data_IF_904613522111
#
_entry.id   IF_904613522111
#
_cell.length_a   1.000
_cell.length_b   1.000
_cell.length_c   1.000
_cell.angle_alpha   90.00
_cell.angle_beta   90.00
_cell.angle_gamma   90.00
#
_symmetry.space_group_name_H-M   'P 1'
#
loop_
_entity.id
_entity.type
_entity.pdbx_description
1 polymer ?
#
# COMPACT_ATOMS: atom_id res chain seq x y z
N UNK A 1 21.72 -24.35 -31.61
CA UNK A 1 22.57 -24.55 -30.34
C UNK A 1 24.16 -24.30 -31.01
N UNK A 2 24.57 -24.69 -32.08
CA UNK A 2 25.90 -24.61 -33.12
C UNK A 2 26.36 -22.84 -33.13
N UNK A 3 26.97 -22.85 -31.84
CA UNK A 3 27.67 -21.49 -31.97
C UNK A 3 28.13 -20.73 -30.56
N UNK A 4 27.83 -21.65 -29.73
CA UNK A 4 28.23 -21.38 -27.94
C UNK A 4 29.72 -21.58 -27.45
N UNK A 5 30.24 -20.95 -27.67
CA UNK A 5 31.71 -21.33 -26.99
C UNK A 5 32.34 -20.42 -25.66
N UNK A 6 32.18 -21.40 -25.04
CA UNK A 6 32.67 -21.00 -23.96
C UNK A 6 33.98 -20.82 -23.60
N UNK A 7 34.83 -19.68 -23.72
CA UNK A 7 35.92 -18.92 -23.87
C UNK A 7 36.49 -19.49 -22.51
N UNK A 8 35.75 -19.18 -21.14
CA UNK A 8 36.64 -18.89 -20.31
C UNK A 8 35.20 -19.62 -19.13
N UNK A 9 35.13 -20.12 -18.13
CA UNK A 9 34.41 -20.64 -16.91
C UNK A 9 35.25 -20.96 -15.90
N UNK A 10 35.72 -19.52 -15.15
CA UNK A 10 36.43 -19.38 -13.50
C UNK A 10 35.19 -19.01 -12.49
N UNK A 11 34.97 -19.92 -11.30
CA UNK A 11 34.50 -19.01 -9.95
C UNK A 11 35.78 -17.72 -9.66
N UNK A 12 35.24 -17.06 -9.68
CA UNK A 12 35.68 -15.61 -8.98
C UNK A 12 35.03 -16.29 -7.16
N UNK A 13 36.32 -16.92 -6.91
CA UNK A 13 36.43 -16.81 -5.36
C UNK A 13 36.73 -15.48 -4.22
N UNK A 14 36.54 -14.66 -4.66
CA UNK A 14 36.91 -13.18 -4.45
C UNK A 14 36.18 -12.56 -3.51
N UNK A 15 36.31 -12.66 -2.51
CA UNK A 15 35.32 -11.65 -1.34
C UNK A 15 35.66 -10.56 -1.69
N UNK A 16 34.17 -9.95 -2.25
CA UNK A 16 33.75 -8.01 -2.48
C UNK A 16 33.56 -7.69 -1.18
N UNK A 17 34.09 -7.01 -0.47
CA UNK A 17 33.22 -6.33 0.15
C UNK A 17 32.88 -4.79 -0.06
N UNK A 18 31.15 -4.89 -0.53
CA UNK A 18 30.83 -3.50 -0.67
C UNK A 18 30.32 -2.88 0.89
N UNK A 19 31.23 -1.37 0.59
CA UNK A 19 31.35 -0.78 1.41
C UNK A 19 29.52 0.04 1.81
N UNK A 20 28.63 0.07 0.96
CA UNK A 20 27.11 0.49 0.76
C UNK A 20 26.55 -0.58 1.68
N UNK A 21 26.90 -2.03 1.60
CA UNK A 21 25.64 -2.66 2.23
C UNK A 21 26.84 -3.00 3.47
N UNK A 22 27.68 -2.78 4.17
CA UNK A 22 28.33 -2.69 5.34
C UNK A 22 27.67 -1.66 6.04
N UNK A 23 27.68 -0.74 5.69
CA UNK A 23 27.13 1.05 6.09
C UNK A 23 26.08 0.45 6.19
N UNK A 24 24.98 0.30 5.51
CA UNK A 24 23.38 -0.02 5.32
C UNK A 24 23.13 -1.25 6.69
N UNK A 25 23.98 -2.58 6.63
CA UNK A 25 23.77 -3.26 8.05
C UNK A 25 23.92 -2.43 9.24
N UNK A 26 25.38 -2.21 9.16
CA UNK A 26 25.75 -0.80 10.40
C UNK A 26 24.77 0.00 11.10
N UNK A 27 23.98 0.83 10.09
CA UNK A 27 23.16 1.67 10.57
C UNK A 27 21.71 0.55 10.75
N UNK A 28 21.05 0.03 10.35
CA UNK A 28 20.35 -1.14 11.13
C UNK A 28 20.65 -1.72 12.13
N UNK A 29 21.53 -2.24 11.97
CA UNK A 29 21.88 -3.01 13.70
C UNK A 29 22.43 -1.63 14.56
N UNK A 30 22.49 -0.70 14.07
CA UNK A 30 23.01 0.68 15.59
C UNK A 30 21.48 1.22 15.68
N UNK A 31 20.59 0.73 14.59
CA UNK A 31 18.95 1.52 15.48
C UNK A 31 18.17 0.34 15.60
N UNK A 32 18.45 -0.59 15.19
CA UNK A 32 17.82 -2.12 16.16
C UNK A 32 18.41 -2.15 17.58
N UNK A 33 19.69 -1.58 17.74
CA UNK A 33 20.26 -1.69 19.40
C UNK A 33 19.89 -0.47 19.89
N UNK A 34 19.78 0.67 19.38
CA UNK A 34 19.45 1.97 20.06
C UNK A 34 17.99 1.67 20.55
N UNK A 35 17.01 1.19 19.55
CA UNK A 35 15.20 0.61 20.37
C UNK A 35 15.98 -0.03 20.95
N UNK A 36 16.44 -1.37 21.20
CA UNK A 36 16.30 -2.47 22.19
C UNK A 36 16.81 -1.85 23.50
N UNK A 37 17.86 -0.67 23.62
CA UNK A 37 18.35 -0.03 24.76
C UNK A 37 17.84 1.22 25.30
N UNK A 38 17.05 2.03 24.55
CA UNK A 38 16.13 3.38 24.79
C UNK A 38 14.75 2.33 25.19
N UNK A 39 14.88 1.41 25.95
CA UNK A 39 13.82 0.56 26.34
C UNK A 39 12.73 1.42 27.47
N UNK A 40 13.43 1.92 28.11
CA UNK A 40 12.72 2.69 29.67
C UNK A 40 11.95 3.95 28.81
N UNK A 41 12.14 4.53 28.10
CA UNK A 41 11.70 5.60 27.17
C UNK A 41 10.78 5.34 26.62
N UNK A 42 10.68 4.22 25.81
CA UNK A 42 9.41 4.02 24.87
C UNK A 42 9.06 3.07 25.34
N UNK A 43 8.45 2.43 26.86
CA UNK A 43 8.08 1.37 27.42
C UNK A 43 6.92 1.87 27.80
N UNK A 44 6.43 2.73 27.45
CA UNK A 44 5.18 3.24 27.63
C UNK A 44 3.90 3.25 26.48
N UNK A 45 4.52 3.62 25.28
CA UNK A 45 3.92 3.68 24.11
C UNK A 45 4.44 3.21 22.27
N UNK A 46 3.61 1.57 22.84
CA UNK A 46 3.62 0.67 21.70
C UNK A 46 4.03 1.58 20.05
N UNK A 47 2.85 2.06 20.07
CA UNK A 47 2.10 2.63 18.90
C UNK A 47 2.99 3.53 18.13
N UNK A 48 3.64 4.12 19.25
CA UNK A 48 4.50 5.55 18.62
C UNK A 48 6.31 4.91 18.55
N UNK A 49 6.53 3.33 18.97
CA UNK A 49 7.23 3.12 18.56
C UNK A 49 7.57 2.20 17.03
N UNK A 50 6.02 1.27 16.96
CA UNK A 50 6.01 1.19 15.82
C UNK A 50 5.66 2.02 15.05
N UNK A 51 5.27 3.35 15.16
CA UNK A 51 5.10 4.46 13.98
C UNK A 51 6.82 4.66 13.27
N UNK A 52 7.55 4.91 14.12
CA UNK A 52 9.23 4.95 13.91
C UNK A 52 9.82 3.78 13.03
N UNK A 53 9.61 3.21 14.08
CA UNK A 53 10.10 1.47 13.08
C UNK A 53 9.65 1.63 11.60
N UNK A 54 8.56 1.71 11.52
CA UNK A 54 7.71 1.79 10.24
C UNK A 54 8.30 2.74 9.00
N UNK A 55 8.45 3.58 9.69
CA UNK A 55 8.91 4.72 9.04
C UNK A 55 10.41 4.61 8.50
N UNK A 56 11.02 4.20 9.35
CA UNK A 56 12.78 4.09 9.26
C UNK A 56 12.80 3.02 8.57
N UNK A 57 12.57 1.61 8.68
CA UNK A 57 12.48 0.70 7.87
C UNK A 57 12.16 0.91 6.56
N UNK A 58 10.87 1.10 5.81
CA UNK A 58 9.86 1.56 5.18
C UNK A 58 10.67 2.59 4.28
N UNK A 59 11.56 3.20 5.02
CA UNK A 59 11.66 4.67 4.48
C UNK A 59 13.09 3.88 3.74
N UNK A 60 13.54 2.97 3.85
CA UNK A 60 15.06 2.34 3.83
C UNK A 60 14.71 1.17 2.54
N UNK A 61 13.73 0.51 2.79
CA UNK A 61 12.97 -0.20 1.39
C UNK A 61 12.56 1.46 0.28
N UNK A 62 11.55 2.03 0.50
CA UNK A 62 11.68 2.99 -0.21
C UNK A 62 13.05 3.27 -1.68
N UNK A 63 13.93 3.41 -0.15
CA UNK A 63 15.56 4.25 -1.10
C UNK A 63 16.06 2.75 -1.86
N UNK A 64 15.68 1.88 -1.34
CA UNK A 64 16.90 0.74 -2.11
C UNK A 64 15.91 -0.21 -3.19
N UNK A 65 14.52 0.04 -2.83
CA UNK A 65 14.00 -0.91 -3.95
C UNK A 65 13.95 -0.28 -5.02
N UNK A 66 14.57 -0.89 -6.66
CA UNK A 66 14.60 -0.40 -7.83
C UNK A 66 12.95 0.42 -8.41
N UNK A 67 13.28 1.31 -9.08
CA UNK A 67 11.58 1.95 -9.17
C UNK A 67 11.08 0.73 -10.34
N UNK A 68 11.53 -0.29 -10.74
CA UNK A 68 10.88 -0.85 -11.50
C UNK A 68 10.40 -2.25 -10.79
N UNK A 69 9.17 -2.55 -10.80
CA UNK A 69 8.92 -4.29 -10.69
C UNK A 69 9.29 -4.62 -9.66
N UNK A 70 9.33 -4.57 -8.38
CA UNK A 70 9.78 -5.32 -7.55
C UNK A 70 8.42 -6.08 -6.54
N UNK A 71 7.60 -4.78 -6.67
CA UNK A 71 6.43 -5.28 -6.06
C UNK A 71 5.11 -6.25 -7.19
N UNK A 72 4.42 -7.03 -7.21
CA UNK A 72 3.35 -7.58 -8.27
C UNK A 72 2.60 -6.89 -8.96
N UNK A 73 2.92 -6.73 -9.92
CA UNK A 73 1.98 -5.81 -10.43
C UNK A 73 2.41 -3.97 -10.17
N UNK A 74 3.09 -3.76 -9.56
CA UNK A 74 3.76 -2.42 -9.15
C UNK A 74 3.03 -1.40 -10.21
N UNK A 75 3.77 -1.89 -11.73
CA UNK A 75 3.68 -0.89 -12.71
C UNK A 75 2.11 -0.45 -12.77
N UNK A 76 1.34 -1.81 -12.74
CA UNK A 76 -0.36 -1.30 -12.96
C UNK A 76 -0.80 -0.61 -11.77
N UNK A 77 -0.14 -0.38 -10.54
CA UNK A 77 -1.06 -0.09 -9.48
C UNK A 77 -0.05 1.18 -9.44
N UNK A 78 1.21 1.53 -9.88
CA UNK A 78 1.73 3.19 -10.25
C UNK A 78 0.56 4.01 -11.17
N UNK A 79 0.11 3.11 -12.28
CA UNK A 79 -0.09 3.93 -13.01
C UNK A 79 -1.72 4.40 -12.76
N UNK A 80 -2.47 3.36 -11.91
CA UNK A 80 -4.01 3.81 -11.30
C UNK A 80 -3.41 5.02 -10.28
N UNK A 81 -2.40 5.07 -9.85
CA UNK A 81 -2.34 6.08 -8.42
C UNK A 81 -2.07 7.44 -9.30
N UNK A 82 -1.04 7.65 -10.67
CA UNK A 82 -1.00 8.09 -11.60
C UNK A 82 -1.86 8.91 -12.09
N UNK A 83 -2.94 8.26 -13.07
CA UNK A 83 -4.09 8.80 -13.43
C UNK A 83 -5.13 9.13 -12.30
N UNK A 84 -4.98 9.65 -11.10
CA UNK A 84 -6.14 10.16 -10.30
C UNK A 84 -5.69 11.77 -10.29
N UNK A 85 -6.38 12.29 -10.05
CA UNK A 85 -7.69 11.79 -9.94
C UNK A 85 -8.79 11.38 -11.25
N UNK A 86 -9.66 10.57 -11.00
CA UNK A 86 -10.41 10.15 -11.57
C UNK A 86 -11.29 11.50 -13.01
N UNK A 87 -10.33 11.18 -13.99
CA UNK A 87 -10.69 12.60 -14.85
C UNK A 87 -11.29 11.53 -16.12
N UNK A 88 -12.16 11.71 -16.63
CA UNK A 88 -12.63 10.98 -17.97
C UNK A 88 -11.74 11.06 -19.00
N UNK A 89 -10.65 11.54 -19.12
CA UNK A 89 -9.68 11.29 -19.96
C UNK A 89 -8.26 11.35 -19.28
N UNK A 90 -7.68 10.48 -19.23
CA UNK A 90 -6.18 9.97 -18.76
C UNK A 90 -5.09 10.31 -19.67
N UNK A 91 -4.36 11.46 -19.97
CA UNK A 91 -3.36 11.52 -20.43
C UNK A 91 -2.06 11.05 -20.13
N UNK A 92 -1.83 9.92 -20.77
CA UNK A 92 -0.65 9.37 -20.37
C UNK A 92 0.63 10.57 -20.95
N UNK A 93 1.55 10.93 -20.09
CA UNK A 93 2.62 11.08 -20.88
C UNK A 93 3.59 9.86 -21.27
N UNK A 94 4.41 10.34 -22.34
CA UNK A 94 5.26 9.47 -23.31
C UNK A 94 5.79 9.63 -21.96
N UNK A 95 6.89 10.09 -20.81
CA UNK A 95 7.22 8.87 -19.74
C UNK A 95 6.79 7.70 -19.04
N UNK A 96 5.56 7.84 -19.37
CA UNK A 96 4.68 7.29 -18.23
C UNK A 96 4.08 5.88 -19.40
N UNK A 97 3.85 6.27 -20.21
CA UNK A 97 4.27 5.11 -21.81
C UNK A 97 5.63 4.46 -21.20
N UNK A 98 6.38 4.99 -21.95
CA UNK A 98 7.56 4.27 -21.91
C UNK A 98 8.37 3.69 -20.77
N UNK A 99 7.62 4.14 -19.38
CA UNK A 99 7.75 3.62 -18.29
C UNK A 99 7.36 2.21 -18.08
N UNK A 100 6.59 2.37 -18.67
CA UNK A 100 5.17 1.40 -18.68
C UNK A 100 6.02 -0.14 -20.03
N UNK A 101 6.15 0.50 -20.64
CA UNK A 101 7.20 -0.47 -21.70
C UNK A 101 7.86 -1.11 -21.43
N UNK A 102 9.23 -0.31 -20.66
CA UNK A 102 10.38 -0.93 -20.08
C UNK A 102 10.25 -1.91 -18.81
N UNK A 103 9.05 -1.80 -17.87
CA UNK A 103 8.30 -2.46 -16.98
C UNK A 103 8.15 -3.59 -17.01
N UNK A 104 7.14 -3.45 -18.97
CA UNK A 104 6.66 -5.08 -18.95
C UNK A 104 7.95 -5.91 -19.74
N UNK A 105 8.56 -5.33 -20.42
CA UNK A 105 9.49 -5.88 -20.79
C UNK A 105 10.41 -6.97 -20.23
N UNK A 106 10.70 -5.98 -18.76
CA UNK A 106 11.80 -6.73 -18.09
C UNK A 106 10.61 -7.86 -16.76
N UNK A 107 10.02 -7.92 -17.01
CA UNK A 107 9.55 -8.76 -15.96
C UNK A 107 9.53 -10.11 -16.01
N UNK A 108 9.27 -10.67 -14.91
CA UNK A 108 9.88 -11.08 -13.81
C UNK A 108 11.25 -11.07 -13.72
N UNK A 109 11.72 -11.58 -14.89
CA UNK A 109 12.87 -12.40 -14.75
C UNK A 109 14.40 -12.02 -15.08
N UNK A 110 13.96 -10.65 -15.52
CA UNK A 110 15.42 -9.67 -16.10
C UNK A 110 15.52 -8.94 -14.98
N UNK A 111 15.51 -8.79 -14.16
CA UNK A 111 15.97 -7.85 -12.64
C UNK A 111 17.46 -7.79 -13.09
N UNK A 112 17.88 -6.58 -12.80
CA UNK A 112 19.76 -6.17 -13.22
C UNK A 112 20.11 -6.74 -12.40
N UNK A 113 21.01 -7.80 -12.84
CA UNK A 113 22.22 -9.00 -11.41
C UNK A 113 23.76 -8.09 -11.41
N UNK A 114 23.82 -7.16 -12.49
CA UNK A 114 25.13 -6.77 -12.46
C UNK A 114 24.70 -4.79 -11.76
N UNK A 115 25.70 -4.58 -10.90
CA UNK A 115 25.61 -3.00 -10.85
C UNK A 115 25.77 -2.13 -12.02
N UNK A 116 26.22 -2.49 -13.49
CA UNK A 116 25.85 -1.49 -14.48
C UNK A 116 24.78 -1.99 -14.83
N UNK A 117 24.01 -2.87 -15.17
CA UNK A 117 22.77 -2.79 -15.52
C UNK A 117 21.80 -1.98 -14.78
N UNK A 118 22.22 -2.27 -13.37
CA UNK A 118 21.53 -1.22 -12.50
C UNK A 118 21.48 0.39 -12.76
N UNK A 119 22.50 0.60 -12.64
CA UNK A 119 22.54 1.83 -13.24
C UNK A 119 22.06 2.75 -14.77
N UNK A 120 22.21 1.93 -15.60
CA UNK A 120 22.11 1.84 -16.60
C UNK A 120 20.14 2.00 -16.63
N UNK A 121 19.71 1.17 -15.91
CA UNK A 121 18.40 0.87 -16.31
C UNK A 121 17.75 2.23 -15.30
N UNK A 122 18.12 2.66 -14.29
CA UNK A 122 18.25 3.94 -13.34
C UNK A 122 18.65 5.16 -14.50
N UNK A 123 19.89 4.91 -14.94
CA UNK A 123 19.74 6.27 -16.06
C UNK A 123 18.71 6.57 -17.14
N UNK A 124 18.62 5.16 -17.75
CA UNK A 124 16.99 5.20 -18.75
C UNK A 124 16.22 5.91 -18.07
N UNK A 125 15.71 5.63 -16.57
CA UNK A 125 14.52 5.96 -16.00
C UNK A 125 14.36 7.48 -15.51
N UNK A 126 15.82 8.05 -15.65
CA UNK A 126 15.97 9.21 -15.35
C UNK A 126 16.03 10.26 -16.60
N UNK A 127 16.49 9.90 -17.84
CA UNK A 127 16.25 10.66 -18.76
C UNK A 127 15.15 10.51 -19.17
N UNK A 128 14.49 9.39 -19.16
CA UNK A 128 12.87 9.61 -19.13
C UNK A 128 11.84 10.66 -18.39
N UNK A 129 12.54 11.30 -17.88
CA UNK A 129 12.30 11.95 -16.44
C UNK A 129 11.74 13.62 -17.03
N UNK A 130 11.54 14.18 -18.13
CA UNK A 130 11.19 15.29 -18.64
C UNK A 130 9.46 15.63 -18.44
N UNK A 131 9.25 15.74 -17.09
CA UNK A 131 7.42 16.00 -17.18
C UNK A 131 7.01 17.22 -17.86
N UNK A 132 8.04 18.03 -18.49
CA UNK A 132 7.58 19.48 -19.32
C UNK A 132 7.31 18.86 -20.76
N UNK A 133 7.54 17.47 -21.30
CA UNK A 133 7.00 17.24 -22.65
C UNK A 133 5.56 17.36 -22.41
N UNK A 134 5.29 18.46 -23.90
CA UNK A 134 3.98 18.64 -24.00
C UNK A 134 2.97 17.86 -24.73
N UNK A 135 3.62 16.97 -25.01
CA UNK A 135 2.68 15.89 -25.81
C UNK A 135 2.46 14.76 -25.13
N UNK A 136 1.04 15.02 -24.41
CA UNK A 136 0.20 14.21 -24.03
C UNK A 136 -0.62 12.99 -24.67
N UNK A 137 -0.03 12.10 -24.77
CA UNK A 137 -1.01 10.74 -25.31
C UNK A 137 -2.51 10.46 -24.62
N UNK A 138 -3.55 10.97 -25.46
CA UNK A 138 -4.75 11.03 -24.29
C UNK A 138 -5.14 9.00 -24.93
N UNK A 139 -5.18 8.56 -23.91
CA UNK A 139 -5.72 6.97 -23.50
C UNK A 139 -7.16 7.74 -23.02
N UNK A 140 -8.07 6.84 -24.40
CA UNK A 140 -9.43 7.14 -24.37
C UNK A 140 -9.50 6.30 -23.22
N UNK A 141 -9.70 5.73 -22.04
CA UNK A 141 -10.00 5.29 -20.61
C UNK A 141 -11.42 5.46 -20.65
N UNK A 142 -12.51 4.97 -21.34
CA UNK A 142 -13.89 4.77 -20.37
C UNK A 142 -13.70 5.28 -19.40
N UNK A 143 -14.40 6.18 -18.81
CA UNK A 143 -14.27 5.78 -17.20
C UNK A 143 -15.21 5.13 -16.47
N UNK A 144 -14.21 4.37 -15.87
CA UNK A 144 -14.66 3.05 -15.21
C UNK A 144 -15.15 3.47 -13.49
N UNK A 145 -15.79 4.38 -13.54
CA UNK A 145 -17.11 4.92 -12.43
C UNK A 145 -17.27 3.40 -11.62
N UNK A 146 -16.88 2.58 -11.71
CA UNK A 146 -17.10 1.29 -10.57
C UNK A 146 -16.06 0.65 -10.08
N UNK A 147 -14.81 1.56 -10.51
CA UNK A 147 -13.14 0.93 -9.86
C UNK A 147 -13.59 1.89 -8.55
N UNK A 148 -13.79 1.48 -7.25
CA UNK A 148 -13.70 2.60 -6.45
C UNK A 148 -12.41 1.66 -5.49
N UNK A 149 -11.85 0.69 -6.28
CA UNK A 149 -10.68 0.26 -5.36
C UNK A 149 -9.46 1.24 -5.30
N UNK A 150 -9.56 2.16 -6.50
CA UNK A 150 -8.84 3.34 -6.87
C UNK A 150 -8.71 4.17 -5.41
N UNK A 151 -9.27 3.94 -4.79
CA UNK A 151 -9.75 5.03 -3.30
C UNK A 151 -8.12 4.77 -2.49
N UNK A 152 -7.51 3.44 -2.88
CA UNK A 152 -6.20 3.45 -1.70
C UNK A 152 -5.65 3.42 -2.48
N UNK A 153 -5.30 4.28 -3.53
CA UNK A 153 -4.14 4.45 -4.12
C UNK A 153 -4.23 6.12 -4.12
N UNK A 154 -4.83 6.92 -3.16
CA UNK A 154 -5.11 8.16 -2.64
C UNK A 154 -3.69 8.47 -2.08
N UNK A 155 -3.11 7.67 -1.52
CA UNK A 155 -2.03 8.11 -0.79
C UNK A 155 -0.57 8.52 -1.66
N UNK A 156 -0.74 7.27 -2.43
CA UNK A 156 0.58 7.55 -3.99
C UNK A 156 0.12 8.74 -4.85
N UNK A 157 -1.12 8.84 -5.04
CA UNK A 157 -1.27 9.67 -5.61
C UNK A 157 -0.99 11.29 -5.66
N UNK A 158 -1.47 11.57 -4.15
CA UNK A 158 -0.80 12.58 -3.24
C UNK A 158 0.78 12.92 -3.36
N UNK A 159 1.40 11.99 -3.26
CA UNK A 159 2.73 11.72 -3.07
C UNK A 159 2.97 12.10 -4.96
N UNK A 160 2.83 11.50 -5.72
CA UNK A 160 3.09 11.61 -7.05
C UNK A 160 2.65 12.68 -7.80
N UNK A 161 1.58 13.70 -7.34
CA UNK A 161 0.87 15.13 -7.67
C UNK A 161 2.04 16.10 -6.88
N UNK A 162 2.47 15.82 -5.50
CA UNK A 162 3.23 16.40 -4.98
C UNK A 162 4.93 16.75 -5.48
N UNK A 163 5.19 15.57 -5.79
CA UNK A 163 6.62 15.33 -6.63
C UNK A 163 6.33 16.43 -8.01
N UNK A 164 5.44 16.23 -8.85
CA UNK A 164 4.93 16.65 -10.20
C UNK A 164 5.23 18.30 -9.68
N UNK A 165 4.64 18.41 -8.70
CA UNK A 165 4.20 20.34 -8.36
C UNK A 165 5.57 21.07 -7.99
N UNK A 166 6.47 20.07 -7.21
CA UNK A 166 7.92 20.34 -6.98
C UNK A 166 9.02 20.42 -8.11
N UNK A 167 8.51 19.69 -9.18
CA UNK A 167 9.24 19.75 -10.68
C UNK A 167 10.28 19.07 -9.86
N UNK A 168 10.17 17.69 -9.43
CA UNK A 168 11.14 16.87 -9.66
C UNK A 168 11.26 15.94 -10.55
N UNK A 169 12.83 15.27 -10.43
CA UNK A 169 12.67 13.87 -11.45
C UNK A 169 11.80 13.27 -11.17
N UNK A 170 11.53 12.13 -12.39
CA UNK A 170 10.74 11.26 -12.50
C UNK A 170 10.95 10.17 -10.82
N UNK A 171 12.30 9.89 -10.68
CA UNK A 171 12.71 9.05 -9.69
C UNK A 171 12.20 9.07 -8.62
N UNK A 172 12.09 10.32 -7.98
CA UNK A 172 11.98 10.98 -6.70
C UNK A 172 10.32 11.37 -6.63
N UNK A 173 10.10 11.26 -8.10
CA UNK A 173 8.28 11.69 -7.67
C UNK A 173 7.47 10.18 -7.39
N UNK A 174 8.56 9.03 -8.38
CA UNK A 174 7.86 7.55 -8.01
C UNK A 174 8.41 7.00 -6.23
N UNK A 175 9.20 7.30 -6.10
CA UNK A 175 9.93 7.12 -4.59
C UNK A 175 9.09 8.02 -3.51
N UNK A 176 8.37 9.33 -3.81
CA UNK A 176 7.27 9.89 -3.40
C UNK A 176 6.24 9.36 -3.05
N UNK A 177 5.35 8.97 -4.03
CA UNK A 177 4.26 8.07 -4.16
C UNK A 177 4.22 6.65 -3.49
N UNK A 178 5.38 6.32 -3.08
CA UNK A 178 6.11 4.77 -2.27
C UNK A 178 5.87 5.14 -0.45
N UNK A 179 6.23 6.91 -0.93
CA UNK A 179 6.81 7.37 0.76
C UNK A 179 5.65 7.48 1.07
N UNK A 180 4.60 8.25 1.06
CA UNK A 180 2.86 8.49 0.79
C UNK A 180 2.89 7.49 1.42
N UNK A 181 2.30 6.33 0.56
CA UNK A 181 2.31 5.22 0.90
C UNK A 181 2.26 4.53 2.03
N UNK A 182 3.52 4.60 2.35
CA UNK A 182 3.94 4.11 4.06
C UNK A 182 3.95 4.61 4.73
N UNK A 183 3.83 6.28 4.67
CA UNK A 183 3.07 7.52 5.75
C UNK A 183 1.88 7.14 6.15
N UNK A 184 0.65 6.47 4.95
CA UNK A 184 -0.47 6.46 5.05
C UNK A 184 -0.85 4.79 5.91
N UNK A 185 0.01 4.04 5.59
CA UNK A 185 0.25 3.02 6.89
C UNK A 185 0.62 2.96 8.32
N UNK A 186 1.71 3.58 8.13
CA UNK A 186 2.21 3.79 9.55
C UNK A 186 1.16 4.91 10.26
N UNK A 187 0.39 5.75 10.26
CA UNK A 187 -0.49 6.54 10.24
C UNK A 187 -1.49 5.86 11.11
N UNK A 188 -1.96 5.16 9.87
CA UNK A 188 -3.33 4.39 10.15
C UNK A 188 -3.36 2.87 11.10
N UNK A 189 -2.00 2.60 10.69
CA UNK A 189 -1.79 1.03 11.94
C UNK A 189 -1.37 2.19 13.20
N UNK A 190 -0.35 2.94 13.63
CA UNK A 190 -0.40 3.86 14.95
C UNK A 190 -1.79 4.13 15.46
N UNK A 191 -2.72 4.74 15.07
CA UNK A 191 -4.03 4.93 15.57
C UNK A 191 -4.52 3.77 16.09
N UNK A 192 -4.63 2.20 15.03
CA UNK A 192 -5.13 0.76 15.12
C UNK A 192 -4.53 0.31 16.31
N UNK A 193 -3.19 0.26 16.32
CA UNK A 193 -2.68 0.37 18.04
C UNK A 193 -2.85 0.78 19.18
N UNK A 194 -3.05 1.64 18.51
CA UNK A 194 -2.74 3.16 20.13
C UNK A 194 -4.33 2.47 20.57
N UNK A 195 -5.75 2.72 19.42
CA UNK A 195 -7.10 1.93 20.21
C UNK A 195 -7.22 0.70 20.90
N UNK A 196 -6.59 0.05 20.40
CA UNK A 196 -6.30 -1.75 20.55
C UNK A 196 -6.64 -1.93 22.32
N UNK A 197 -7.34 -2.11 22.85
CA UNK A 197 -7.57 -2.53 24.39
C UNK A 197 -6.81 -3.63 24.86
N UNK A 198 -6.09 -4.98 23.86
CA UNK A 198 -5.22 -5.58 24.16
C UNK A 198 -4.56 -5.95 23.11
N UNK A 199 -3.18 -6.69 23.13
CA UNK A 199 -2.75 -7.04 22.59
C UNK A 199 -2.06 -6.13 21.45
N UNK A 200 -1.52 -4.79 21.77
CA UNK A 200 -0.63 -3.73 20.66
C UNK A 200 0.27 -4.23 20.73
N UNK A 201 1.34 -4.97 21.67
CA UNK A 201 2.70 -5.63 20.86
C UNK A 201 2.85 -6.53 20.02
N UNK A 202 1.54 -7.78 20.02
CA UNK A 202 1.24 -8.40 19.10
C UNK A 202 0.78 -7.76 17.46
N UNK A 203 -0.05 -7.04 17.61
CA UNK A 203 -0.04 -5.94 16.24
C UNK A 203 0.85 -5.14 16.06
N UNK A 204 1.23 -4.72 16.54
CA UNK A 204 3.09 -3.87 16.07
C UNK A 204 3.96 -4.82 15.58
N UNK A 205 3.83 -6.40 16.23
CA UNK A 205 4.80 -7.63 15.33
C UNK A 205 4.00 -7.29 14.06
N UNK A 206 3.03 -8.13 13.94
CA UNK A 206 2.42 -7.80 12.93
C UNK A 206 2.50 -7.29 12.09
N UNK A 207 2.19 -5.81 12.48
CA UNK A 207 2.62 -4.89 11.10
C UNK A 207 3.83 -4.59 10.81
N UNK A 208 4.96 -4.99 11.63
CA UNK A 208 6.41 -4.79 11.42
C UNK A 208 6.44 -5.77 10.60
N UNK A 209 5.84 -7.13 10.35
CA UNK A 209 6.44 -8.03 9.36
C UNK A 209 6.92 -7.73 8.32
N UNK A 210 8.29 -8.21 7.55
CA UNK A 210 8.64 -7.87 5.57
C UNK A 210 7.86 -7.58 5.30
N UNK A 211 6.85 -8.38 4.75
CA UNK A 211 5.38 -8.37 3.96
C UNK A 211 4.40 -6.93 4.43
N UNK A 212 4.04 -6.68 5.40
CA UNK A 212 3.31 -5.47 5.29
C UNK A 212 4.13 -4.26 5.08
N UNK A 213 5.49 -4.29 5.53
CA UNK A 213 6.42 -2.96 5.42
C UNK A 213 6.52 -2.98 3.94
N UNK A 214 6.93 -4.23 3.16
CA UNK A 214 7.41 -4.61 1.52
C UNK A 214 6.36 -4.02 0.64
N UNK A 215 4.47 -4.31 1.46
CA UNK A 215 3.92 -3.50 0.64
C UNK A 215 3.07 -2.36 0.69
N UNK A 216 3.90 -1.41 2.18
CA UNK A 216 3.58 -0.08 2.22
C UNK A 216 4.46 0.15 1.71
N UNK A 217 5.94 0.02 0.94
CA UNK A 217 6.80 0.73 0.56
C UNK A 217 7.02 0.69 -0.94
N UNK A 218 5.87 -0.02 -1.67
CA UNK A 218 5.55 -0.09 -2.72
C UNK A 218 4.49 0.51 -3.16
N UNK A 219 4.21 0.17 -4.19
CA UNK A 219 2.64 0.87 -4.90
C UNK A 219 1.86 -0.74 -5.20
N UNK A 220 0.98 -0.86 -4.27
CA UNK A 220 0.24 -1.74 -3.89
C UNK A 220 -1.15 -0.96 -3.17
N UNK A 221 -2.25 -1.47 -3.05
CA UNK A 221 -3.63 -1.19 -2.39
C UNK A 221 -3.33 -1.70 -1.05
N UNK A 222 -2.87 -2.93 -1.14
CA UNK A 222 -2.50 -4.13 0.18
C UNK A 222 -2.22 -3.27 1.76
N UNK A 223 -1.57 -2.41 1.19
CA UNK A 223 -0.93 -1.74 2.86
C UNK A 223 -2.62 -1.13 3.32
N UNK A 224 -3.65 -0.36 2.36
CA UNK A 224 -4.20 0.33 2.78
C UNK A 224 -5.21 -0.60 3.20
N UNK A 225 -5.59 -1.65 2.74
CA UNK A 225 -6.22 -2.65 3.28
C UNK A 225 -5.85 -3.48 4.58
N UNK A 226 -4.71 -3.47 4.36
CA UNK A 226 -4.45 -4.07 5.79
C UNK A 226 -4.50 -3.05 6.77
N UNK A 227 -4.04 -1.74 6.88
CA UNK A 227 -4.31 -1.05 7.60
C UNK A 227 -5.55 -0.64 7.76
N UNK A 228 -6.52 -0.63 7.02
CA UNK A 228 -7.83 0.09 7.18
C UNK A 228 -8.70 -1.20 7.45
N UNK A 229 -8.55 -2.35 7.52
CA UNK A 229 -9.06 -3.74 8.12
C UNK A 229 -8.44 -3.54 9.63
N UNK A 230 -7.35 -3.59 10.31
CA UNK A 230 -6.68 -3.49 11.65
C UNK A 230 -7.16 -2.68 11.73
N UNK A 231 -7.16 -0.95 11.33
CA UNK A 231 -8.18 0.21 12.26
C UNK A 231 -9.61 -0.11 12.48
N UNK A 232 -10.14 -1.15 11.67
CA UNK A 232 -11.63 -1.14 11.91
C UNK A 232 -11.87 -2.14 13.17
N UNK A 233 -11.05 -2.97 13.03
CA UNK A 233 -10.89 -4.65 13.91
C UNK A 233 -10.66 -3.81 15.46
N UNK A 234 -9.51 -3.07 15.31
CA UNK A 234 -9.41 -2.39 17.21
C UNK A 234 -10.43 -1.49 17.37
N UNK A 235 -11.18 -0.81 16.83
CA UNK A 235 -12.58 -0.48 16.92
C UNK A 235 -13.65 -1.23 17.64
N UNK A 236 -13.66 -2.05 16.61
CA UNK A 236 -14.75 -3.40 17.11
C UNK A 236 -14.40 -4.08 18.43
N UNK A 237 -12.95 -4.21 18.75
CA UNK A 237 -12.33 -5.13 19.95
C UNK A 237 -12.62 -4.02 20.72
N UNK A 238 -12.62 -2.99 21.00
CA UNK A 238 -12.28 -2.01 21.86
C UNK A 238 -13.77 -1.76 22.21
N UNK A 239 -14.75 -2.62 21.46
CA UNK A 239 -16.30 -1.84 21.99
C UNK A 239 -16.65 -3.87 22.83
N UNK A 240 -15.77 -4.72 22.07
CA UNK A 240 -16.47 -5.95 22.31
C UNK A 240 -15.67 -6.33 23.86
N UNK A 241 -14.84 -5.86 24.11
CA UNK A 241 -14.04 -6.06 25.21
C UNK A 241 -14.29 -5.30 26.64
N UNK A 242 -15.07 -3.75 26.27
CA UNK A 242 -15.35 -3.27 27.60
C UNK A 242 -16.99 -3.45 27.54
N UNK A 243 -16.88 -4.18 28.35
CA UNK A 243 -18.50 -4.78 28.85
C UNK A 243 -19.31 -3.99 29.52
N UNK A 244 -18.43 -2.58 30.37
CA UNK A 244 -18.83 -1.97 31.22
C UNK A 244 -19.95 -1.08 30.61
N UNK A 245 -19.42 -0.23 29.39
CA UNK A 245 -19.68 1.14 29.17
C UNK A 245 -20.97 0.97 27.67
N UNK A 246 -21.98 1.66 27.44
CA UNK A 246 -22.84 1.39 26.40
C UNK A 246 -21.71 1.85 24.98
N UNK A 247 -22.23 1.47 24.32
CA UNK A 247 -21.87 1.01 22.82
C UNK A 247 -21.55 2.50 22.45
N UNK A 248 -20.42 3.13 22.29
CA UNK A 248 -20.13 4.07 21.00
C UNK A 248 -20.26 4.66 19.67
N UNK A 249 -21.86 5.34 19.14
CA UNK A 249 -21.70 5.36 17.82
C UNK A 249 -20.77 5.72 17.18
N UNK A 250 -19.76 6.30 17.63
CA UNK A 250 -18.05 6.73 16.87
C UNK A 250 -17.52 5.87 16.51
N UNK A 251 -16.97 4.80 17.54
CA UNK A 251 -16.25 3.52 17.44
C UNK A 251 -17.28 2.44 16.54
N UNK A 252 -18.36 2.40 16.68
CA UNK A 252 -19.38 1.43 15.59
C UNK A 252 -19.19 2.12 14.31
N UNK A 253 -19.02 3.42 13.76
CA UNK A 253 -18.98 4.08 12.97
C UNK A 253 -17.06 3.84 11.92
N UNK A 254 -16.65 4.37 12.94
CA UNK A 254 -15.30 3.82 12.28
C UNK A 254 -14.99 2.34 11.91
N UNK A 255 -15.16 1.50 13.07
CA UNK A 255 -15.37 0.06 12.26
C UNK A 255 -15.79 0.09 10.63
N UNK A 256 -17.34 0.08 10.83
CA UNK A 256 -18.11 -0.37 9.48
C UNK A 256 -17.41 0.58 8.52
N UNK A 257 -17.19 1.79 8.72
CA UNK A 257 -16.51 2.76 7.67
C UNK A 257 -14.95 2.39 7.20
N UNK A 258 -13.94 1.51 8.05
CA UNK A 258 -12.63 1.24 7.56
C UNK A 258 -12.71 0.07 7.10
N UNK A 259 -13.61 -1.04 7.51
CA UNK A 259 -13.64 -2.07 6.97
C UNK A 259 -14.63 -2.10 5.38
N UNK A 260 -15.58 -1.40 5.46
CA UNK A 260 -15.98 -1.57 3.75
C UNK A 260 -15.33 -0.59 2.81
N UNK A 261 -14.24 0.56 2.93
CA UNK A 261 -13.34 1.26 2.61
C UNK A 261 -12.35 -0.23 2.28
N UNK A 262 -11.84 -0.28 3.20
CA UNK A 262 -11.32 -2.04 2.37
C UNK A 262 -11.31 -3.00 1.72
N UNK A 263 -12.53 -3.30 1.87
CA UNK A 263 -13.48 -4.07 1.37
C UNK A 263 -13.25 -3.79 -0.14
N UNK A 264 -13.80 -2.49 -0.91
CA UNK A 264 -13.89 -2.01 -1.78
C UNK A 264 -12.99 -2.38 -2.75
N UNK A 265 -12.02 -2.70 -2.56
CA UNK A 265 -10.65 -3.75 -3.12
C UNK A 265 -10.86 -5.03 -3.55
N UNK A 266 -10.85 -5.58 -2.45
CA UNK A 266 -11.49 -7.02 -2.83
C UNK A 266 -12.68 -7.76 -2.11
N UNK A 267 -13.58 -8.46 -2.76
CA UNK A 267 -14.87 -8.26 -2.54
C UNK A 267 -14.67 -9.59 -0.96
N UNK A 268 -13.48 -10.67 -0.75
CA UNK A 268 -13.27 -11.76 -0.03
C UNK A 268 -13.11 -10.81 1.45
N UNK A 269 -13.22 -9.75 1.76
CA UNK A 269 -13.30 -8.98 2.90
C UNK A 269 -14.75 -8.38 3.43
N UNK A 270 -15.53 -8.17 2.35
CA UNK A 270 -17.02 -7.75 2.89
C UNK A 270 -17.55 -8.69 3.79
N UNK A 271 -17.18 -9.83 4.36
CA UNK A 271 -18.29 -10.60 5.35
C UNK A 271 -17.36 -9.92 6.63
N UNK A 272 -16.17 -9.42 6.79
CA UNK A 272 -15.66 -9.04 8.21
C UNK A 272 -16.18 -8.10 8.56
N UNK A 273 -17.51 -7.09 7.64
CA UNK A 273 -18.36 -5.93 8.13
C UNK A 273 -19.25 -6.75 8.98
N UNK A 274 -19.77 -8.18 9.00
CA UNK A 274 -20.59 -8.87 9.61
C UNK A 274 -19.99 -9.08 10.86
N UNK A 275 -19.07 -9.02 11.12
CA UNK A 275 -18.54 -9.12 12.75
C UNK A 275 -19.32 -7.87 13.75
N UNK A 276 -20.12 -6.65 13.50
CA UNK A 276 -20.19 -5.87 13.81
C UNK A 276 -21.62 -6.36 14.25
N UNK A 277 -22.39 -7.30 13.80
CA UNK A 277 -23.49 -8.49 14.62
C UNK A 277 -22.88 -9.18 15.71
N UNK A 278 -22.11 -8.91 15.90
CA UNK A 278 -21.60 -9.76 17.25
C UNK A 278 -21.51 -9.05 18.68
N UNK A 279 -21.71 -7.84 18.07
CA UNK A 279 -21.73 -6.80 19.17
C UNK A 279 -23.10 -7.18 20.13
N UNK A 280 -22.55 -7.17 21.89
CA UNK A 280 -23.97 -7.83 22.49
C UNK A 280 -25.14 -6.83 22.51
N UNK A 281 -26.50 -7.92 22.33
CA UNK A 281 -27.68 -7.02 22.98
C UNK A 281 -27.65 -5.83 23.82
N UNK A 282 -26.72 -5.93 25.35
CA UNK A 282 -27.08 -5.42 26.45
C UNK A 282 -25.91 -4.07 26.05
N UNK A 283 -24.98 -3.68 25.39
CA UNK A 283 -24.37 -3.00 24.56
C UNK A 283 -25.10 -1.98 24.31
N UNK A 284 -25.89 -1.96 23.73
CA UNK A 284 -27.09 -0.85 23.00
C UNK A 284 -27.62 -0.02 23.94
N UNK A 285 -27.48 1.56 23.81
CA UNK A 285 -28.33 1.95 24.93
C UNK A 285 -29.42 1.79 24.55
N UNK A 286 -30.25 1.61 23.54
CA UNK A 286 -31.92 1.26 23.41
C UNK A 286 -31.65 0.49 22.47
N UNK A 287 -33.06 0.22 21.75
CA UNK A 287 -33.61 -0.74 20.59
C UNK A 287 -33.28 -0.06 19.06
N UNK A 288 -33.61 1.18 19.39
CA UNK A 288 -33.14 2.06 18.18
C UNK A 288 -32.02 1.93 17.32
N UNK A 289 -30.89 2.47 18.61
CA UNK A 289 -29.42 2.30 17.92
C UNK A 289 -29.09 0.79 17.99
N UNK A 290 -29.68 -0.22 18.10
CA UNK A 290 -29.46 -1.60 17.77
C UNK A 290 -29.83 -1.83 16.61
N UNK A 291 -30.94 -1.95 16.08
CA UNK A 291 -31.73 -1.47 14.62
C UNK A 291 -31.04 -0.76 13.64
N UNK A 292 -30.68 0.70 14.43
CA UNK A 292 -29.80 1.40 13.33
C UNK A 292 -28.59 0.65 12.98
N UNK A 293 -27.59 -0.13 14.11
CA UNK A 293 -26.17 -0.69 14.15
C UNK A 293 -26.36 -2.19 12.97
N UNK A 294 -27.64 -3.22 12.65
CA UNK A 294 -27.86 -3.98 12.27
C UNK A 294 -28.44 -3.46 11.01
N UNK A 295 -29.10 -2.30 10.44
CA UNK A 295 -29.47 -2.30 8.88
C UNK A 295 -28.04 -0.95 8.48
N UNK A 296 -27.29 -0.74 9.43
CA UNK A 296 -25.88 0.15 8.87
C UNK A 296 -25.25 -1.15 8.45
N UNK A 297 -24.57 -2.44 9.39
CA UNK A 297 -24.01 -3.74 9.00
C UNK A 297 -24.64 -4.24 7.23
N UNK A 298 -25.50 -4.83 7.65
CA UNK A 298 -26.35 -5.55 6.49
C UNK A 298 -26.58 -4.22 5.01
N UNK A 299 -27.12 -3.22 5.47
CA UNK A 299 -26.98 -2.25 4.21
C UNK A 299 -25.55 -2.15 3.70
N UNK A 300 -24.37 -2.07 4.51
CA UNK A 300 -22.93 -1.85 3.98
C UNK A 300 -22.52 -2.86 3.34
N UNK A 301 -23.31 -4.35 3.85
CA UNK A 301 -22.43 -5.57 2.96
C UNK A 301 -23.49 -5.70 1.52
N UNK A 302 -24.43 -5.29 1.75
CA UNK A 302 -25.74 -5.01 0.22
C UNK A 302 -24.95 -3.97 -0.77
N UNK A 303 -24.92 -2.69 -0.24
CA UNK A 303 -23.70 -2.03 -0.68
C UNK A 303 -22.66 -2.42 -1.72
N UNK A 304 -21.48 -2.79 -0.73
CA UNK A 304 -20.16 -3.23 -1.21
C UNK A 304 -20.62 -4.33 -2.52
N UNK A 305 -21.31 -5.55 -2.11
CA UNK A 305 -21.86 -6.54 -3.12
C UNK A 305 -22.01 -6.04 -4.17
N UNK A 306 -23.09 -4.67 -4.38
CA UNK A 306 -23.84 -3.85 -5.20
C UNK A 306 -22.37 -3.07 -6.24
N UNK A 307 -21.22 -2.94 -5.86
CA UNK A 307 -20.04 -2.88 -6.05
C UNK A 307 -19.54 -3.25 -7.10
N UNK A 308 -19.71 -4.71 -6.57
CA UNK A 308 -18.99 -5.69 -7.17
C UNK A 308 -19.31 -6.09 -8.70
N UNK A 309 -21.16 -5.69 -8.35
CA UNK A 309 -21.90 -7.00 -9.34
C UNK A 309 -22.64 -6.02 -10.79
N UNK A 310 -22.55 -4.43 -10.14
CA UNK A 310 -23.23 -3.43 -10.92
C UNK A 310 -22.61 -2.87 -11.98
N UNK A 311 -21.03 -3.12 -12.01
CA UNK A 311 -20.10 -2.98 -13.20
C UNK A 311 -20.60 -4.04 -14.37
N UNK A 312 -20.76 -5.17 -13.85
CA UNK A 312 -20.74 -5.99 -15.54
C UNK A 312 -22.32 -6.10 -16.12
N UNK A 313 -23.52 -5.21 -15.53
CA UNK A 313 -24.23 -4.86 -15.40
C UNK A 313 -24.42 -3.90 -16.95
N UNK A 314 -24.20 -2.47 -16.02
CA UNK A 314 -23.46 -1.41 -17.03
C UNK A 314 -22.60 -1.35 -18.44
N UNK A 315 -21.58 -2.27 -17.52
CA UNK A 315 -20.56 -1.76 -18.67
C UNK A 315 -19.89 -3.75 -18.62
N UNK A 316 -20.42 -3.97 -19.55
CA UNK A 316 -19.72 -5.88 -19.82
C UNK A 316 -18.50 -5.49 -20.08
N UNK A 317 -17.34 -6.32 -19.69
CA UNK A 317 -16.32 -6.27 -20.61
C UNK A 317 -15.51 -6.78 -21.86
N UNK A 318 -15.24 -5.99 -22.68
CA UNK A 318 -15.02 -6.18 -23.50
C UNK A 318 -14.19 -7.96 -23.81
N UNK A 319 -14.69 -8.40 -24.85
CA UNK A 319 -14.28 -10.10 -24.97
C UNK A 319 -12.78 -10.07 -25.41
N UNK A 320 -12.19 -10.48 -23.99
CA UNK A 320 -10.65 -11.01 -23.92
C UNK A 320 -10.45 -10.47 -22.54
N UNK A 321 -10.89 -10.19 -21.90
CA UNK A 321 -10.25 -9.14 -20.55
C UNK A 321 -10.90 -10.21 -19.48
N UNK A 322 -9.89 -11.37 -19.42
CA UNK A 322 -10.32 -12.11 -18.31
C UNK A 322 -9.56 -12.01 -17.06
N UNK A 323 -9.90 -11.58 -15.89
CA UNK A 323 -9.60 -10.97 -14.75
C UNK A 323 -9.60 -12.56 -14.12
#
# INVERSE_FOLDING_TARGET
LDGLKIINAGIKNEFQFSKERFFFFLALYALIAFLFFSRSVWAKKVESRFLVFTLVIGTVFVSVLPISKVGWDEEIHFNRAYTLPITRTAKLTPTLHEYTAVSLTNWPYNLPQSKEEKVELFGSLDTLADYRSPEAIEISNKPNLTNFYNLHYIPQALGIKAGQLLHLNFGYVYMLGRWCNLLAYAVIMYFAIKKLPIGKRLMAAIGLMPTPIFLASTYSYDAMIIAGITFGFAYLLAELLDRKKPLETKNFVFFVVSIAVASLAKAIYIPLVLMGLLIPKDKYKNKKQRTLCRLAVIGSVLLLIGTFILPSFIAPPATGDVR
#
